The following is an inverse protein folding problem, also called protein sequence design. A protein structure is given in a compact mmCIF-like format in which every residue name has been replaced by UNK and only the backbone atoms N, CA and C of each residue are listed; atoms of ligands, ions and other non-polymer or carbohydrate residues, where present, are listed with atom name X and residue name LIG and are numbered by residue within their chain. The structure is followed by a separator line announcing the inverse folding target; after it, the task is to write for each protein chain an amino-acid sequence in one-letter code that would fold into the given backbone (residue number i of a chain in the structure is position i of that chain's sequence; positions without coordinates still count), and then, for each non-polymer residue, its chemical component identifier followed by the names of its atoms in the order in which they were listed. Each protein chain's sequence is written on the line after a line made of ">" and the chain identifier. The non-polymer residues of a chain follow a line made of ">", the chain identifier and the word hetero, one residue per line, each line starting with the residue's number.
data_IF_845051321339
#
_entry.id   IF_845051321339
#
_cell.length_a   1.000
_cell.length_b   1.000
_cell.length_c   1.000
_cell.angle_alpha   90.00
_cell.angle_beta   90.00
_cell.angle_gamma   90.00
#
_symmetry.space_group_name_H-M   'P 1'
#
loop_
_entity.id
_entity.type
_entity.pdbx_description
1 polymer ?
#
# COMPACT_ATOMS: atom_id res chain seq x y z
N UNK A 1 49.25 33.68 -70.95
CA UNK A 1 49.20 32.38 -71.77
C UNK A 1 49.16 31.21 -70.94
N UNK A 2 48.19 30.38 -70.61
CA UNK A 2 48.52 29.53 -70.02
C UNK A 2 47.40 28.49 -70.69
N UNK A 3 48.16 27.09 -70.25
CA UNK A 3 47.66 26.12 -71.38
C UNK A 3 46.69 25.02 -70.34
N UNK A 4 45.44 24.39 -70.98
CA UNK A 4 44.59 24.00 -70.38
C UNK A 4 45.06 22.50 -70.68
N UNK A 5 45.23 21.78 -69.34
CA UNK A 5 44.76 20.31 -69.40
C UNK A 5 43.43 19.73 -69.11
N UNK A 6 43.20 18.78 -70.14
CA UNK A 6 41.77 18.20 -69.92
C UNK A 6 42.34 16.85 -68.73
N UNK A 7 41.85 16.29 -68.15
CA UNK A 7 41.85 15.51 -66.95
C UNK A 7 40.28 14.34 -67.18
N UNK A 8 40.68 13.27 -68.28
CA UNK A 8 39.87 12.44 -68.49
C UNK A 8 39.75 11.83 -66.95
N UNK A 9 38.59 12.09 -66.24
CA UNK A 9 37.62 11.49 -65.04
C UNK A 9 37.35 9.52 -65.52
N UNK A 10 38.07 8.99 -64.62
CA UNK A 10 37.94 7.65 -65.00
C UNK A 10 36.56 7.20 -63.98
N UNK A 11 34.96 7.04 -64.34
CA UNK A 11 34.21 6.44 -63.71
C UNK A 11 34.13 5.12 -63.08
N UNK A 12 34.83 5.06 -62.04
CA UNK A 12 34.95 3.81 -61.73
C UNK A 12 33.42 3.65 -60.77
N UNK A 13 32.62 2.39 -61.64
CA UNK A 13 30.98 2.18 -60.82
C UNK A 13 31.87 1.60 -59.80
N UNK A 14 31.80 1.68 -58.62
CA UNK A 14 31.55 0.85 -57.38
C UNK A 14 30.32 0.06 -57.33
N UNK A 15 29.95 -1.41 -57.58
CA UNK A 15 28.98 -1.81 -57.49
C UNK A 15 28.69 -1.47 -55.43
N UNK A 16 26.90 -0.54 -55.42
CA UNK A 16 26.43 -0.20 -54.02
C UNK A 16 26.03 -1.64 -53.65
N UNK A 17 26.54 -1.93 -52.99
CA UNK A 17 26.74 -3.22 -51.62
C UNK A 17 25.37 -2.47 -50.69
N UNK A 18 24.47 -3.39 -51.08
CA UNK A 18 23.03 -2.99 -50.44
C UNK A 18 22.83 -3.80 -49.16
N UNK A 19 23.32 -2.80 -48.60
CA UNK A 19 23.00 -3.74 -46.86
C UNK A 19 21.70 -3.27 -46.47
N UNK A 20 21.24 -4.72 -46.22
CA UNK A 20 19.82 -4.73 -45.52
C UNK A 20 19.87 -4.02 -44.08
N UNK A 21 19.06 -2.49 -44.55
CA UNK A 21 18.86 -1.85 -43.31
C UNK A 21 18.13 -2.50 -42.65
N UNK A 22 19.01 -2.75 -41.11
CA UNK A 22 18.08 -3.53 -39.98
C UNK A 22 17.14 -1.87 -38.98
N UNK A 23 16.16 -1.68 -38.83
CA UNK A 23 15.78 -0.84 -37.98
C UNK A 23 15.88 -0.82 -36.62
N UNK A 24 16.14 -0.22 -35.39
CA UNK A 24 16.00 -0.58 -34.39
C UNK A 24 15.01 0.76 -33.43
N UNK A 25 14.09 0.32 -32.52
CA UNK A 25 13.27 1.13 -31.72
C UNK A 25 14.16 0.37 -30.32
N UNK A 26 13.88 1.84 -29.57
CA UNK A 26 14.35 1.70 -28.17
C UNK A 26 13.19 2.29 -27.36
N UNK A 27 12.88 1.58 -26.17
CA UNK A 27 11.72 2.01 -25.71
C UNK A 27 12.20 1.92 -23.65
N UNK A 28 11.06 2.82 -23.39
CA UNK A 28 11.21 3.26 -21.60
C UNK A 28 10.30 2.95 -21.02
N UNK A 29 9.55 1.66 -19.98
CA UNK A 29 9.18 1.45 -19.06
C UNK A 29 9.45 1.90 -17.73
N UNK A 30 8.05 2.68 -16.97
CA UNK A 30 8.05 2.45 -15.36
C UNK A 30 6.99 2.44 -15.03
N UNK A 31 6.76 1.46 -14.16
CA UNK A 31 5.89 1.00 -13.46
C UNK A 31 6.06 1.29 -11.96
N UNK A 32 4.78 1.67 -11.34
CA UNK A 32 5.04 2.09 -10.12
C UNK A 32 4.34 0.98 -9.28
N UNK A 33 5.27 0.40 -8.52
CA UNK A 33 4.48 -1.06 -7.60
C UNK A 33 3.59 -0.36 -6.34
N UNK A 34 2.76 -1.40 -6.51
CA UNK A 34 2.10 -1.58 -5.11
C UNK A 34 2.69 -2.24 -4.14
N UNK A 35 2.17 -2.28 -2.68
CA UNK A 35 2.57 -3.22 -1.76
C UNK A 35 2.93 -4.43 -1.61
N UNK A 36 2.49 -4.58 -2.60
CA UNK A 36 2.00 -6.47 -3.00
C UNK A 36 2.36 -6.94 -4.12
N UNK A 37 3.15 -6.02 -5.10
CA UNK A 37 4.23 -6.60 -6.21
C UNK A 37 5.28 -6.49 -5.97
N UNK A 38 5.40 -7.73 -6.56
CA UNK A 38 7.11 -8.50 -6.38
C UNK A 38 7.86 -7.72 -7.34
N UNK A 39 9.21 -8.01 -6.97
CA UNK A 39 9.70 -8.00 -8.00
C UNK A 39 10.16 -8.82 -9.99
N UNK A 40 9.27 -9.70 -9.71
CA UNK A 40 9.04 -10.68 -10.28
C UNK A 40 7.56 -10.14 -11.33
N UNK A 41 6.72 -10.08 -10.69
CA UNK A 41 5.60 -9.21 -11.04
C UNK A 41 5.68 -7.90 -11.74
N UNK A 42 6.92 -7.43 -11.23
CA UNK A 42 7.06 -5.79 -12.02
C UNK A 42 7.85 -6.18 -13.19
N UNK A 43 8.68 -6.87 -12.93
CA UNK A 43 9.26 -7.49 -14.13
C UNK A 43 8.77 -7.58 -15.34
N UNK A 44 7.83 -8.74 -15.09
CA UNK A 44 6.95 -9.62 -16.29
C UNK A 44 6.05 -8.58 -17.05
N UNK A 45 5.36 -7.80 -15.66
CA UNK A 45 4.67 -6.37 -16.49
C UNK A 45 5.07 -5.45 -17.36
N UNK A 46 6.41 -4.77 -16.80
CA UNK A 46 7.34 -4.02 -17.49
C UNK A 46 7.63 -4.67 -18.72
N UNK A 47 7.77 -5.33 -18.90
CA UNK A 47 8.17 -6.37 -20.04
C UNK A 47 7.18 -6.38 -20.92
N UNK A 48 6.15 -7.06 -20.72
CA UNK A 48 4.84 -7.11 -21.71
C UNK A 48 4.28 -5.52 -22.19
N UNK A 49 4.45 -4.77 -21.40
CA UNK A 49 4.30 -2.93 -21.54
C UNK A 49 5.69 -2.47 -22.82
N UNK A 50 6.72 -3.02 -22.01
CA UNK A 50 7.73 -2.31 -22.84
C UNK A 50 7.84 -3.13 -24.53
N UNK A 51 7.46 -4.31 -24.69
CA UNK A 51 7.11 -5.01 -25.86
C UNK A 51 6.63 -4.70 -26.31
N UNK A 52 5.34 -4.48 -26.17
CA UNK A 52 3.69 -3.54 -26.79
C UNK A 52 4.07 -2.41 -27.62
N UNK A 53 4.71 -1.46 -26.61
CA UNK A 53 5.32 -0.12 -27.09
C UNK A 53 5.98 -0.15 -28.20
N UNK A 54 7.14 -1.29 -28.29
CA UNK A 54 8.36 -1.55 -29.58
C UNK A 54 7.29 -2.01 -30.50
N UNK A 55 7.03 -3.31 -30.32
CA UNK A 55 5.96 -3.84 -31.19
C UNK A 55 4.82 -2.61 -32.11
N UNK A 56 4.27 -1.77 -31.45
CA UNK A 56 3.45 -0.59 -31.86
C UNK A 56 4.16 0.20 -32.83
N UNK A 57 5.41 0.61 -32.55
CA UNK A 57 6.48 1.55 -33.05
C UNK A 57 7.10 1.09 -34.55
N UNK A 58 7.14 -0.62 -34.62
CA UNK A 58 8.21 -1.13 -35.67
C UNK A 58 6.33 -1.54 -36.21
N UNK A 59 5.44 -1.58 -35.99
CA UNK A 59 4.23 -1.64 -36.69
C UNK A 59 3.80 -0.55 -37.37
N UNK A 60 3.71 0.58 -37.02
CA UNK A 60 3.68 2.04 -37.52
C UNK A 60 4.76 2.01 -38.84
N UNK A 61 6.00 2.03 -38.48
CA UNK A 61 6.88 1.82 -39.09
C UNK A 61 7.24 0.63 -40.17
N UNK A 62 7.09 -0.32 -40.24
CA UNK A 62 6.44 -1.06 -40.99
C UNK A 62 5.04 -0.95 -42.21
N UNK A 63 4.34 -0.29 -41.27
CA UNK A 63 3.15 -0.04 -42.54
C UNK A 63 3.39 0.97 -43.15
N UNK A 64 4.57 2.40 -42.64
CA UNK A 64 4.38 3.24 -43.71
C UNK A 64 5.79 2.89 -44.55
N UNK A 65 6.48 1.83 -44.77
CA UNK A 65 7.72 1.55 -45.16
C UNK A 65 6.50 0.34 -46.71
N UNK A 66 5.37 -0.37 -45.84
CA UNK A 66 4.85 -0.75 -47.07
C UNK A 66 3.72 -0.35 -47.78
N UNK A 67 3.25 1.00 -47.29
CA UNK A 67 2.51 1.65 -47.97
C UNK A 67 2.89 2.29 -49.39
N UNK A 68 4.38 2.23 -49.75
CA UNK A 68 4.74 1.80 -50.74
C UNK A 68 4.41 0.65 -51.96
N UNK A 69 3.76 -0.38 -51.37
CA UNK A 69 3.70 -1.74 -51.95
C UNK A 69 2.65 -2.57 -51.38
N UNK A 70 1.50 -1.74 -51.72
CA UNK A 70 -0.21 -2.89 -52.78
C UNK A 70 -0.84 -3.02 -51.01
N UNK A 71 -1.06 -2.37 -50.31
CA UNK A 71 -2.23 -2.48 -49.55
C UNK A 71 -3.20 -3.53 -49.02
N UNK A 72 -2.17 -4.23 -48.22
CA UNK A 72 -2.44 -5.53 -47.98
C UNK A 72 -2.40 -5.94 -46.16
N UNK A 73 -2.07 -5.21 -45.76
CA UNK A 73 -2.39 -5.90 -43.88
C UNK A 73 -2.55 -4.84 -42.99
N UNK A 74 -3.12 -5.10 -42.01
CA UNK A 74 -3.71 -4.46 -40.64
C UNK A 74 -2.47 -4.38 -39.95
N UNK A 75 -2.47 -3.19 -39.29
CA UNK A 75 -1.26 -2.88 -38.09
C UNK A 75 -0.95 -4.13 -37.09
N UNK A 76 -2.65 -4.33 -36.99
CA UNK A 76 -2.86 -5.65 -35.81
C UNK A 76 -1.89 -7.16 -36.36
N UNK A 77 -2.04 -7.34 -37.58
CA UNK A 77 -1.40 -8.53 -38.25
C UNK A 77 0.11 -8.42 -38.16
N UNK A 78 0.82 -6.79 -38.41
CA UNK A 78 1.67 -6.77 -38.84
C UNK A 78 2.46 -6.43 -37.56
N UNK A 79 2.21 -6.38 -36.20
CA UNK A 79 2.43 -6.28 -34.89
C UNK A 79 2.82 -8.13 -34.34
N UNK A 80 1.54 -8.74 -34.50
CA UNK A 80 1.20 -9.99 -34.16
C UNK A 80 2.73 -10.90 -35.44
N UNK A 81 3.06 -10.50 -36.12
CA UNK A 81 3.86 -11.16 -36.89
C UNK A 81 5.31 -10.95 -36.54
N UNK A 82 5.34 -9.89 -36.66
CA UNK A 82 6.79 -8.92 -35.75
C UNK A 82 7.33 -9.71 -34.35
N UNK A 83 6.23 -9.88 -33.38
CA UNK A 83 6.08 -10.34 -32.29
C UNK A 83 7.30 -11.63 -32.02
N UNK A 84 6.53 -12.38 -33.09
CA UNK A 84 7.20 -13.81 -33.13
C UNK A 84 9.03 -14.11 -34.06
N UNK A 85 8.98 -13.03 -34.39
CA UNK A 85 10.60 -13.25 -35.57
C UNK A 85 11.66 -11.91 -34.34
N UNK A 86 11.04 -10.87 -34.64
CA UNK A 86 11.55 -9.77 -33.80
C UNK A 86 12.21 -10.17 -32.10
N UNK A 87 13.50 -10.09 -32.28
CA UNK A 87 14.03 -10.58 -30.29
C UNK A 87 13.82 -9.25 -29.96
N UNK A 88 12.95 -9.51 -28.58
CA UNK A 88 13.30 -8.02 -27.70
C UNK A 88 14.93 -8.12 -26.67
N UNK A 89 15.32 -7.61 -26.90
CA UNK A 89 16.55 -7.15 -25.64
C UNK A 89 16.53 -6.48 -24.90
N UNK A 90 16.93 -7.01 -23.76
CA UNK A 90 16.75 -5.87 -22.35
C UNK A 90 18.34 -4.77 -22.14
N UNK A 91 17.94 -3.55 -22.39
CA UNK A 91 19.54 -2.65 -22.19
C UNK A 91 19.43 -2.53 -20.60
N UNK A 92 18.59 -2.29 -20.07
CA UNK A 92 18.32 -2.05 -18.95
C UNK A 92 17.32 -2.41 -18.08
N UNK A 93 17.28 -2.68 -16.40
CA UNK A 93 16.77 -2.69 -15.27
C UNK A 93 16.77 -2.51 -14.40
N UNK A 94 16.23 -1.47 -13.82
CA UNK A 94 16.36 -1.22 -12.23
C UNK A 94 15.08 -1.28 -11.28
N UNK A 95 14.90 -1.69 -9.85
CA UNK A 95 14.04 -1.76 -9.01
C UNK A 95 14.49 -1.17 -7.86
N UNK A 96 13.33 -0.50 -6.85
CA UNK A 96 14.16 0.20 -6.02
C UNK A 96 12.88 0.17 -4.42
N UNK A 97 12.01 -1.03 -4.74
CA UNK A 97 11.25 -1.24 -4.23
C UNK A 97 9.68 -0.83 -4.36
N UNK A 98 9.79 0.45 -5.37
CA UNK A 98 8.62 1.50 -5.51
C UNK A 98 8.27 1.68 -6.57
N UNK A 99 9.50 1.14 -6.92
CA UNK A 99 9.17 1.40 -9.08
C UNK A 99 10.00 0.72 -9.69
N UNK A 100 9.41 -0.10 -10.98
CA UNK A 100 10.50 -0.59 -11.40
C UNK A 100 10.64 0.18 -13.23
N UNK A 101 11.81 -0.20 -13.48
CA UNK A 101 12.38 1.03 -14.38
C UNK A 101 12.87 -0.18 -15.94
N UNK A 102 12.16 -0.58 -16.87
CA UNK A 102 12.55 -1.39 -17.30
C UNK A 102 12.68 -0.55 -19.38
N UNK A 103 14.06 -1.01 -19.75
CA UNK A 103 14.61 -0.16 -21.09
C UNK A 103 14.58 -1.62 -21.86
N UNK A 104 14.60 -1.49 -23.27
CA UNK A 104 14.62 -2.68 -24.14
C UNK A 104 14.25 -2.10 -25.33
N UNK A 105 15.10 -2.78 -26.39
CA UNK A 105 15.03 -2.75 -27.58
C UNK A 105 14.65 -3.91 -28.58
N UNK A 106 13.79 -3.61 -29.78
CA UNK A 106 13.98 -4.63 -30.82
C UNK A 106 14.74 -4.23 -31.94
N UNK A 107 15.51 -5.05 -32.61
CA UNK A 107 15.83 -4.96 -34.10
C UNK A 107 15.00 -5.56 -35.01
N UNK A 108 14.46 -5.13 -36.39
CA UNK A 108 14.26 -5.54 -37.44
C UNK A 108 14.31 -5.67 -38.70
N UNK A 109 14.89 -6.41 -39.55
CA UNK A 109 15.32 -6.77 -40.35
C UNK A 109 14.09 -6.19 -42.01
N UNK A 110 13.64 -5.27 -42.28
CA UNK A 110 12.21 -4.50 -42.71
C UNK A 110 12.00 -6.03 -43.83
N UNK A 111 12.96 -5.75 -44.78
CA UNK A 111 12.62 -6.57 -46.22
C UNK A 111 12.82 -8.42 -45.81
N UNK A 112 13.53 -8.44 -44.47
CA UNK A 112 13.04 -10.09 -44.21
C UNK A 112 11.69 -10.82 -43.21
N UNK A 113 11.01 -9.26 -42.94
CA UNK A 113 9.85 -9.44 -42.41
C UNK A 113 8.52 -9.43 -43.27
N UNK A 114 9.04 -8.18 -44.30
CA UNK A 114 7.77 -7.98 -46.19
C UNK A 114 8.41 -9.81 -46.81
N UNK A 115 9.52 -10.52 -46.80
CA UNK A 115 9.66 -11.98 -47.01
C UNK A 115 8.58 -12.56 -46.65
N UNK A 116 9.02 -13.00 -45.01
CA UNK A 116 8.00 -13.42 -44.01
C UNK A 116 6.81 -13.50 -44.47
N UNK A 117 5.95 -11.85 -44.38
CA UNK A 117 4.97 -11.85 -44.43
C UNK A 117 4.39 -12.31 -45.83
N UNK A 118 5.25 -12.67 -47.17
CA UNK A 118 4.70 -13.04 -48.43
C UNK A 118 4.52 -14.39 -48.14
N UNK A 119 5.67 -15.29 -47.83
CA UNK A 119 5.83 -16.83 -47.49
C UNK A 119 4.85 -16.98 -46.70
N UNK A 120 4.09 -16.61 -45.78
CA UNK A 120 2.65 -16.69 -45.20
C UNK A 120 1.35 -16.35 -45.92
N UNK A 121 1.10 -15.35 -47.09
CA UNK A 121 0.37 -15.42 -47.94
C UNK A 121 0.18 -16.77 -48.95
N UNK A 122 1.31 -17.28 -49.23
CA UNK A 122 1.25 -18.35 -49.75
C UNK A 122 1.28 -19.72 -49.30
N UNK A 123 1.24 -20.10 -47.93
CA UNK A 123 0.86 -21.14 -47.28
C UNK A 123 -0.98 -21.07 -47.07
N UNK A 124 -1.43 -21.89 -47.66
CA UNK A 124 -2.73 -22.06 -47.68
C UNK A 124 -3.73 -22.26 -46.15
N UNK A 125 -3.01 -22.53 -45.56
CA UNK A 125 -3.10 -22.79 -43.91
C UNK A 125 -2.30 -21.47 -42.66
N UNK A 126 -1.52 -20.96 -43.65
CA UNK A 126 -0.82 -19.76 -42.92
C UNK A 126 -1.60 -18.67 -41.86
N UNK A 127 -2.26 -17.99 -42.60
CA UNK A 127 -3.20 -17.28 -41.87
C UNK A 127 -4.19 -17.37 -40.86
N UNK A 128 -4.91 -19.31 -41.00
CA UNK A 128 -5.84 -19.96 -40.38
C UNK A 128 -4.82 -19.55 -38.87
N UNK A 129 -3.79 -20.04 -39.11
CA UNK A 129 -2.45 -20.38 -38.10
C UNK A 129 -2.35 -18.98 -36.89
N UNK A 130 -2.17 -17.56 -37.81
CA UNK A 130 -2.13 -15.97 -37.51
C UNK A 130 -3.09 -16.40 -36.31
N UNK A 131 -4.64 -15.70 -37.35
CA UNK A 131 -5.58 -15.40 -36.36
C UNK A 131 -6.01 -16.54 -35.42
N UNK A 132 -5.86 -18.01 -35.28
CA UNK A 132 -5.72 -18.81 -33.78
C UNK A 132 -4.93 -17.89 -32.87
N UNK A 133 -4.00 -17.87 -33.27
CA UNK A 133 -2.75 -17.23 -32.48
C UNK A 133 -2.96 -16.14 -31.73
N UNK A 134 -3.41 -15.15 -32.34
CA UNK A 134 -4.13 -13.28 -32.51
C UNK A 134 -5.28 -13.99 -31.51
N UNK A 135 -6.05 -14.45 -31.33
CA UNK A 135 -7.04 -14.78 -30.74
C UNK A 135 -6.79 -15.36 -29.38
N UNK A 136 -5.79 -16.34 -28.80
CA UNK A 136 -5.01 -17.39 -28.09
C UNK A 136 -4.29 -16.43 -27.13
N UNK A 137 -3.87 -15.18 -27.96
CA UNK A 137 -3.11 -13.80 -27.63
C UNK A 137 -4.09 -12.96 -26.73
N UNK A 138 -4.82 -12.79 -27.27
CA UNK A 138 -6.10 -11.78 -26.76
C UNK A 138 -7.13 -12.26 -26.15
N UNK A 139 -7.11 -13.54 -25.99
CA UNK A 139 -7.99 -14.77 -24.65
C UNK A 139 -7.15 -14.53 -23.26
N UNK A 140 -5.10 -14.29 -23.76
CA UNK A 140 -4.44 -14.80 -22.91
C UNK A 140 -4.46 -13.37 -21.84
N UNK A 141 -4.65 -11.96 -22.63
CA UNK A 141 -4.20 -10.96 -22.09
C UNK A 141 -5.37 -10.73 -21.32
N UNK A 142 -6.54 -11.09 -21.83
CA UNK A 142 -7.82 -10.75 -21.36
C UNK A 142 -7.78 -11.56 -19.88
N UNK A 143 -7.34 -13.07 -19.62
CA UNK A 143 -7.24 -13.72 -18.32
C UNK A 143 -6.22 -13.18 -17.21
N UNK A 144 -4.93 -12.74 -18.09
CA UNK A 144 -4.28 -11.45 -17.21
C UNK A 144 -4.49 -10.30 -16.52
N UNK A 145 -5.73 -10.09 -17.40
CA UNK A 145 -6.34 -8.61 -16.91
C UNK A 145 -7.53 -8.88 -15.72
N UNK A 146 -8.23 -10.05 -16.07
CA UNK A 146 -9.13 -11.00 -15.09
C UNK A 146 -8.06 -11.21 -13.60
N UNK A 147 -7.48 -11.84 -13.77
CA UNK A 147 -6.43 -12.32 -12.62
C UNK A 147 -5.70 -10.96 -11.91
N UNK A 148 -5.45 -10.15 -12.56
CA UNK A 148 -5.06 -8.40 -11.89
C UNK A 148 -5.87 -8.05 -10.77
N UNK A 149 -7.50 -8.43 -11.83
CA UNK A 149 -8.80 -7.73 -10.78
C UNK A 149 -9.04 -8.63 -9.35
N UNK A 150 -8.93 -10.01 -9.71
CA UNK A 150 -9.02 -10.89 -8.61
C UNK A 150 -7.89 -10.30 -7.56
N UNK A 151 -6.62 -10.61 -8.03
CA UNK A 151 -5.39 -9.92 -7.44
C UNK A 151 -5.79 -8.61 -6.47
N UNK A 152 -6.15 -8.10 -7.10
CA UNK A 152 -6.21 -6.18 -6.51
C UNK A 152 -7.78 -6.31 -5.35
N UNK A 153 -8.32 -7.46 -5.58
CA UNK A 153 -9.83 -7.54 -4.28
C UNK A 153 -9.10 -8.33 -3.36
N UNK A 154 -8.49 -9.56 -3.48
CA UNK A 154 -7.73 -10.21 -2.50
C UNK A 154 -6.60 -9.16 -1.31
N UNK A 155 -5.95 -8.30 -1.96
CA UNK A 155 -5.11 -7.57 -1.02
C UNK A 155 -6.16 -6.28 -0.05
N UNK A 156 -6.97 -5.80 -1.28
CA UNK A 156 -8.15 -5.30 0.26
C UNK A 156 -8.46 -5.85 1.14
N UNK A 157 -9.08 -7.07 1.03
CA UNK A 157 -9.62 -7.92 1.93
C UNK A 157 -8.68 -8.07 2.75
N UNK A 158 -7.09 -8.30 2.39
CA UNK A 158 -6.19 -9.17 3.15
C UNK A 158 -6.13 -7.78 4.13
N UNK A 159 -5.90 -6.64 3.85
CA UNK A 159 -6.09 -5.15 4.53
C UNK A 159 -6.84 -4.81 5.71
N UNK A 160 -8.28 -5.46 5.08
CA UNK A 160 -9.58 -5.07 6.42
C UNK A 160 -9.25 -6.10 7.09
N UNK A 161 -8.98 -7.13 6.97
CA UNK A 161 -8.70 -8.36 7.97
C UNK A 161 -7.45 -7.88 8.96
N UNK A 162 -6.41 -7.60 8.26
CA UNK A 162 -5.75 -7.51 9.60
C UNK A 162 -5.91 -6.08 10.15
N UNK A 163 -6.48 -5.10 9.65
CA UNK A 163 -6.57 -3.80 10.36
C UNK A 163 -7.92 -4.60 11.76
N UNK A 164 -8.89 -5.73 11.25
CA UNK A 164 -9.47 -5.95 12.11
C UNK A 164 -9.13 -7.05 13.33
N UNK A 165 -7.68 -7.66 12.80
CA UNK A 165 -6.87 -8.46 13.51
C UNK A 165 -6.43 -7.79 14.39
N UNK A 166 -5.59 -6.85 14.21
CA UNK A 166 -4.56 -5.83 14.61
C UNK A 166 -5.84 -4.55 16.03
N UNK A 167 -6.94 -4.51 15.80
CA UNK A 167 -7.98 -3.92 16.00
C UNK A 167 -8.43 -5.09 17.67
N UNK A 168 -8.66 -6.07 17.05
CA UNK A 168 -9.11 -7.24 17.90
C UNK A 168 -8.15 -7.48 19.50
N UNK A 169 -6.96 -7.51 18.58
CA UNK A 169 -5.37 -7.99 19.29
C UNK A 169 -5.71 -7.04 20.13
N UNK A 170 -5.45 -5.27 20.30
CA UNK A 170 -5.20 -4.59 21.53
C UNK A 170 -6.58 -4.42 22.05
N UNK A 171 -7.53 -4.62 21.78
CA UNK A 171 -8.49 -5.08 22.49
C UNK A 171 -8.38 -6.24 23.61
N UNK A 172 -8.42 -6.99 23.18
CA UNK A 172 -7.91 -9.03 23.61
C UNK A 172 -6.80 -8.23 25.07
N UNK A 173 -5.16 -7.59 24.63
CA UNK A 173 -4.52 -7.13 25.38
C UNK A 173 -4.53 -5.89 26.27
N UNK A 174 -5.65 -5.72 26.30
CA UNK A 174 -5.83 -4.34 26.91
C UNK A 174 -6.72 -4.68 28.17
N UNK A 175 -7.70 -6.13 27.89
CA UNK A 175 -8.23 -6.64 28.66
C UNK A 175 -7.91 -7.57 29.81
N UNK A 176 -6.72 -8.62 28.88
CA UNK A 176 -5.51 -9.16 29.96
C UNK A 176 -5.20 -8.26 30.96
N UNK A 177 -4.65 -7.34 30.47
CA UNK A 177 -3.50 -6.49 31.32
C UNK A 177 -4.83 -5.79 32.11
N UNK A 178 -5.83 -5.03 32.09
CA UNK A 178 -6.54 -4.68 32.97
C UNK A 178 -6.81 -5.97 33.87
N UNK A 179 -7.71 -7.38 33.67
CA UNK A 179 -8.05 -8.18 34.51
C UNK A 179 -6.55 -8.40 35.78
N UNK A 180 -5.21 -8.45 34.98
CA UNK A 180 -3.60 -8.80 35.74
C UNK A 180 -4.08 -7.50 36.66
N UNK A 181 -3.79 -5.99 36.21
CA UNK A 181 -3.72 -5.44 37.29
C UNK A 181 -4.42 -5.33 38.06
N UNK A 182 -5.98 -5.87 38.31
CA UNK A 182 -7.22 -6.09 39.53
C UNK A 182 -6.96 -7.04 40.28
N UNK A 183 -6.43 -8.02 39.59
CA UNK A 183 -5.79 -9.60 40.54
C UNK A 183 -4.27 -8.79 41.39
N UNK A 184 -4.08 -8.13 40.81
CA UNK A 184 -2.33 -7.58 41.46
C UNK A 184 -2.71 -6.58 42.86
N UNK A 185 -4.02 -5.46 42.41
CA UNK A 185 -4.58 -4.84 43.13
C UNK A 185 -5.06 -5.52 44.44
N UNK A 186 -5.86 -6.33 44.49
CA UNK A 186 -6.20 -7.21 45.48
C UNK A 186 -5.61 -7.77 46.10
N UNK A 187 -4.29 -8.47 45.27
CA UNK A 187 -2.91 -8.65 46.16
C UNK A 187 -2.52 -8.02 46.60
N UNK A 188 -2.46 -6.60 47.29
CA UNK A 188 -1.63 -5.43 47.61
C UNK A 188 -0.03 -5.38 46.90
N UNK A 189 -0.16 -5.77 45.56
CA UNK A 189 1.36 -5.85 45.09
C UNK A 189 0.73 -4.13 44.31
N UNK A 190 0.79 -3.05 44.36
CA UNK A 190 0.39 -2.21 44.18
C UNK A 190 1.18 -1.42 42.84
N UNK A 191 2.65 -1.42 43.10
CA UNK A 191 2.99 -1.44 41.62
C UNK A 191 3.18 -1.75 40.63
N UNK A 192 3.33 -3.12 41.00
CA UNK A 192 3.16 -4.23 39.26
C UNK A 192 1.14 -3.77 38.81
N UNK A 193 0.37 -3.58 39.98
CA UNK A 193 -0.88 -3.13 39.32
C UNK A 193 -1.30 -1.63 38.57
N UNK A 194 -0.18 -0.99 38.83
CA UNK A 194 0.25 0.20 38.42
C UNK A 194 0.59 -0.25 36.61
N UNK A 195 1.85 -0.85 36.82
CA UNK A 195 2.24 -1.22 35.26
C UNK A 195 1.94 -2.27 34.48
N UNK A 196 0.09 -2.65 35.34
CA UNK A 196 -0.26 -3.77 34.22
C UNK A 196 -1.74 -2.83 33.91
N UNK A 197 -2.15 -1.63 34.49
CA UNK A 197 -2.78 -0.50 34.06
C UNK A 197 -2.33 0.47 33.01
N UNK A 198 -1.12 0.53 32.82
CA UNK A 198 -0.54 1.39 32.21
C UNK A 198 -0.52 0.65 30.81
N UNK A 199 -0.23 -0.66 30.23
CA UNK A 199 -0.10 -1.54 29.61
C UNK A 199 -1.72 -1.14 29.05
N UNK A 200 -2.79 -1.38 29.43
CA UNK A 200 -4.29 -1.38 29.49
C UNK A 200 -4.72 -0.30 28.88
N UNK A 201 -3.97 0.76 29.56
CA UNK A 201 -4.35 1.78 28.81
C UNK A 201 -3.69 2.26 27.60
N UNK A 202 -2.59 1.98 27.42
CA UNK A 202 -1.47 2.35 25.84
C UNK A 202 -2.13 1.06 24.72
N UNK A 203 -2.62 -0.37 24.91
CA UNK A 203 -3.67 -0.75 23.97
C UNK A 203 -5.19 -0.52 23.55
N UNK A 204 -5.83 0.24 24.73
CA UNK A 204 -6.99 0.56 24.49
C UNK A 204 -7.59 1.33 25.93
N UNK A 205 -7.53 2.85 25.66
CA UNK A 205 -7.35 3.40 27.26
C UNK A 205 -9.35 3.77 27.58
N UNK A 206 -9.47 2.99 28.43
CA UNK A 206 -11.20 3.03 28.94
C UNK A 206 -10.78 3.61 30.46
N UNK A 207 -12.36 4.61 31.06
CA UNK A 207 -11.89 5.56 32.23
C UNK A 207 -12.00 4.19 32.95
N UNK A 208 -11.69 2.95 33.46
CA UNK A 208 -12.10 2.03 34.56
C UNK A 208 -10.58 1.86 34.68
N UNK A 209 -9.44 1.99 33.20
CA UNK A 209 -8.25 1.61 33.52
C UNK A 209 -7.97 2.55 34.46
N UNK A 210 -8.36 3.84 33.76
CA UNK A 210 -7.53 5.49 34.98
C UNK A 210 -7.75 5.30 35.90
N UNK A 211 -9.23 4.67 36.62
CA UNK A 211 -9.66 4.73 37.74
C UNK A 211 -9.13 3.59 38.75
N UNK A 212 -8.98 2.59 38.12
CA UNK A 212 -8.34 1.55 38.96
C UNK A 212 -6.80 1.77 39.33
N UNK A 213 -6.04 2.30 38.43
CA UNK A 213 -4.91 3.11 38.39
C UNK A 213 -4.83 4.15 39.58
N UNK A 214 -5.47 5.00 39.54
CA UNK A 214 -5.94 5.92 40.88
C UNK A 214 -6.13 4.91 41.64
N UNK A 215 -6.71 4.37 42.21
CA UNK A 215 -7.05 3.78 43.60
C UNK A 215 -5.65 2.80 43.94
N UNK A 216 -4.66 2.21 42.99
CA UNK A 216 -3.48 2.12 43.69
C UNK A 216 -2.56 2.95 43.95
N UNK A 217 -2.48 4.18 43.10
CA UNK A 217 -1.86 5.05 43.61
C UNK A 217 -2.10 5.94 44.97
N UNK A 218 -3.57 5.76 45.31
CA UNK A 218 -3.95 6.30 46.43
C UNK A 218 -3.47 4.93 47.43
N UNK A 219 -3.38 4.30 47.07
CA UNK A 219 -2.86 2.76 48.45
C UNK A 219 -1.09 2.95 48.49
N UNK A 220 -0.65 4.08 47.74
CA UNK A 220 0.88 4.13 47.14
C UNK A 220 0.73 5.79 48.17
N UNK A 221 -0.34 6.27 48.82
CA UNK A 221 -0.31 7.45 49.06
C UNK A 221 0.21 8.69 48.06
N UNK A 222 0.33 8.47 46.74
CA UNK A 222 0.56 9.04 45.61
C UNK A 222 -0.51 9.87 44.95
N UNK A 223 -0.83 10.78 45.94
CA UNK A 223 -2.40 11.45 45.89
C UNK A 223 -2.48 12.39 44.18
N UNK A 224 -1.42 12.34 43.99
CA UNK A 224 -1.23 13.83 42.90
C UNK A 224 -1.24 12.79 41.64
N UNK A 225 -0.72 12.10 41.64
CA UNK A 225 -0.99 10.89 40.35
C UNK A 225 -2.75 10.14 40.52
N UNK A 226 -3.05 9.48 42.02
CA UNK A 226 -4.38 9.48 41.63
C UNK A 226 -5.75 10.51 41.36
N UNK A 227 -5.22 11.75 41.54
CA UNK A 227 -5.84 12.80 41.05
C UNK A 227 -5.98 12.85 39.67
N UNK A 228 -5.21 12.79 38.68
CA UNK A 228 -4.34 12.87 37.35
C UNK A 228 -5.23 11.84 37.06
N UNK A 229 -5.47 10.48 37.38
CA UNK A 229 -6.08 9.38 36.94
C UNK A 229 -7.34 9.40 37.17
N UNK A 230 -8.04 10.23 38.19
CA UNK A 230 -9.14 10.18 38.28
C UNK A 230 -9.78 11.17 37.31
N UNK A 231 -9.48 12.70 36.89
CA UNK A 231 -9.55 13.29 36.27
C UNK A 231 -9.72 13.02 34.77
N UNK A 232 -9.14 11.91 34.92
CA UNK A 232 -8.96 10.99 33.42
C UNK A 232 -9.79 9.98 33.14
N UNK A 233 -10.13 9.68 34.09
CA UNK A 233 -11.40 8.06 34.33
C UNK A 233 -12.63 9.58 33.82
N UNK A 234 -13.07 10.76 34.85
CA UNK A 234 -14.12 11.61 34.86
C UNK A 234 -14.04 12.75 33.50
N UNK A 235 -12.77 12.72 32.92
CA UNK A 235 -13.14 12.78 31.30
C UNK A 235 -13.78 12.07 30.14
N UNK A 236 -13.14 10.58 30.72
CA UNK A 236 -13.70 9.53 29.67
C UNK A 236 -15.28 9.34 29.73
N UNK A 237 -15.70 9.19 31.20
CA UNK A 237 -16.91 8.81 31.76
C UNK A 237 -17.19 10.06 33.20
N UNK A 238 -17.82 11.05 32.47
CA UNK A 238 -18.31 12.19 33.00
C UNK A 238 -19.37 12.24 34.30
N UNK A 239 -20.03 11.15 34.43
CA UNK A 239 -20.87 10.56 35.14
C UNK A 239 -20.55 9.64 36.31
N UNK A 240 -19.03 9.46 36.13
CA UNK A 240 -18.61 8.14 37.02
C UNK A 240 -18.04 8.31 38.36
N UNK A 241 -19.65 8.60 39.59
CA UNK A 241 -19.87 8.98 40.65
C UNK A 241 -18.14 8.41 41.55
N UNK A 242 -17.87 7.66 41.17
CA UNK A 242 -17.29 6.72 42.37
C UNK A 242 -15.54 7.50 42.18
N UNK A 243 -15.31 8.05 40.79
CA UNK A 243 -14.30 8.61 40.51
C UNK A 243 -13.88 10.13 41.52
N UNK A 244 -15.05 10.99 40.62
CA UNK A 244 -15.30 12.19 41.99
C UNK A 244 -14.95 11.71 43.04
N UNK A 245 -15.49 11.08 43.84
CA UNK A 245 -15.47 10.58 45.68
C UNK A 245 -14.25 10.27 45.56
N UNK A 246 -13.97 9.74 44.97
CA UNK A 246 -12.11 9.09 45.15
C UNK A 246 -10.94 10.10 44.67
N UNK A 247 -11.34 10.91 43.91
CA UNK A 247 -10.92 12.45 43.60
C UNK A 247 -10.79 13.50 45.02
N UNK A 248 -11.85 13.33 45.12
CA UNK A 248 -12.43 14.70 45.99
C UNK A 248 -11.83 13.89 47.50
N UNK A 249 -11.40 12.58 47.71
CA UNK A 249 -10.45 12.07 49.76
C UNK A 249 -9.23 12.70 48.72
N UNK A 250 -8.65 12.48 47.29
CA UNK A 250 -7.42 12.33 47.53
C UNK A 250 -7.35 14.22 47.53
N UNK A 251 -7.98 14.72 46.95
CA UNK A 251 -7.48 16.15 46.84
C UNK A 251 -7.36 16.53 48.70
N UNK A 252 -8.68 16.12 49.33
CA UNK A 252 -8.16 16.32 50.78
C UNK A 252 -6.80 16.21 51.26
N UNK A 253 -6.24 15.06 50.86
CA UNK A 253 -5.21 14.38 51.48
C UNK A 253 -4.22 15.06 51.44
N UNK A 254 -4.31 15.72 50.13
CA UNK A 254 -2.85 17.31 50.31
C UNK A 254 -3.22 18.50 50.42
N UNK A 255 -4.45 18.58 51.18
CA UNK A 255 -4.82 20.05 51.75
C UNK A 255 -5.60 20.98 50.71
N UNK A 256 -5.96 20.51 49.67
CA UNK A 256 -6.89 21.04 48.96
C UNK A 256 -8.53 20.62 49.37
N UNK A 257 -8.55 20.98 50.42
CA UNK A 257 -10.34 20.36 51.25
C UNK A 257 -11.14 21.23 50.31
N UNK A 258 -11.40 22.56 49.67
CA UNK A 258 -12.52 23.22 48.80
C UNK A 258 -12.95 22.14 47.76
N UNK A 259 -11.58 22.04 46.93
CA UNK A 259 -11.62 21.29 45.76
C UNK A 259 -12.18 19.90 45.87
N UNK A 260 -11.73 19.23 47.09
CA UNK A 260 -12.14 18.35 47.85
C UNK A 260 -13.89 18.12 47.91
N UNK A 261 -14.27 19.29 48.57
CA UNK A 261 -15.88 19.02 49.06
C UNK A 261 -16.90 18.74 47.97
N UNK A 262 -15.67 19.70 47.07
CA UNK A 262 -17.07 20.02 45.52
C UNK A 262 -17.19 18.72 45.14
N UNK A 263 -16.10 18.04 43.95
CA UNK A 263 -16.18 16.93 43.80
C UNK A 263 -16.99 15.80 45.25
N UNK A 264 -16.98 16.00 46.26
CA UNK A 264 -17.34 14.82 46.93
C UNK A 264 -19.26 15.14 46.92
N UNK A 265 -19.86 16.36 46.70
CA UNK A 265 -20.52 16.71 46.58
C UNK A 265 -21.52 16.42 45.15
N UNK A 266 -20.54 16.45 44.43
CA UNK A 266 -20.88 15.78 43.25
C UNK A 266 -21.10 14.79 42.96
N UNK A 267 -20.03 13.74 43.68
CA UNK A 267 -20.65 12.48 43.30
C UNK A 267 -21.63 11.89 44.41
N UNK A 268 -22.11 13.06 45.73
CA UNK A 268 -22.96 12.54 45.92
C UNK A 268 -24.72 12.97 45.48
N UNK A 269 -24.98 13.87 44.92
CA UNK A 269 -25.78 13.88 43.29
C UNK A 269 -25.60 13.31 42.22
N UNK A 270 -24.81 12.69 41.44
CA UNK A 270 -24.61 11.57 41.02
C UNK A 270 -25.05 10.05 42.00
N UNK A 271 -25.56 10.15 42.82
CA UNK A 271 -26.12 9.35 43.53
C UNK A 271 -24.97 8.40 44.29
N UNK A 272 -23.63 9.01 44.87
CA UNK A 272 -23.15 8.15 45.20
C UNK A 272 -23.37 8.28 46.94
N UNK A 273 -23.69 6.76 47.59
CA UNK A 273 -23.96 6.27 48.45
C UNK A 273 -22.65 6.63 49.75
N UNK A 274 -21.44 6.09 49.25
CA UNK A 274 -20.22 6.88 50.06
C UNK A 274 -20.30 8.16 50.14
N UNK A 275 -20.32 8.83 49.24
CA UNK A 275 -20.55 10.67 49.01
C UNK A 275 -21.42 11.08 50.17
N UNK A 276 -22.43 10.22 49.86
CA UNK A 276 -23.75 11.16 50.62
C UNK A 276 -23.23 11.00 52.51
N UNK A 277 -22.98 9.54 52.96
CA UNK A 277 -22.58 8.94 53.89
C UNK A 277 -21.54 9.87 54.91
N UNK A 278 -20.43 10.01 53.96
CA UNK A 278 -19.16 11.23 54.44
C UNK A 278 -19.68 12.43 54.02
N UNK A 279 -20.70 12.97 53.66
CA UNK A 279 -20.92 14.58 54.14
C UNK A 279 -21.87 14.48 55.29
N UNK A 280 -22.84 13.58 55.38
CA UNK A 280 -23.58 13.66 56.91
C UNK A 280 -22.59 13.48 58.11
N UNK A 281 -21.67 12.29 58.15
CA UNK A 281 -20.64 12.25 59.25
C UNK A 281 -19.64 13.47 59.17
N UNK A 282 -19.89 14.16 58.26
CA UNK A 282 -19.29 15.73 58.39
C UNK A 282 -19.70 17.06 58.83
N UNK A 283 -21.37 16.85 59.07
CA UNK A 283 -22.26 17.99 59.21
C UNK A 283 -22.81 18.43 58.14
N UNK A 284 -22.51 18.16 57.07
CA UNK A 284 -22.96 18.54 55.65
C UNK A 284 -24.29 18.49 55.25
N UNK A 285 -25.21 19.68 55.22
CA UNK A 285 -26.45 19.30 54.78
C UNK A 285 -26.57 18.41 53.94
N UNK A 286 -27.78 17.32 53.21
CA UNK A 286 -27.80 16.85 52.09
C UNK A 286 -28.06 18.15 50.81
N UNK A 287 -27.31 17.92 50.24
CA UNK A 287 -27.22 17.85 48.51
C UNK A 287 -28.60 17.93 48.11
N UNK A 288 -29.42 19.08 47.77
CA UNK A 288 -30.82 19.20 47.14
C UNK A 288 -30.48 18.95 45.87
#
# INVERSE_FOLDING_TARGET
>A
MKKYVLFYWFVLLFPVVTQASVVSFEEKYIYDASEADSKITCRAISLLQVKRLLLEKLGTYLEAKTEIVNNQLTKDEIITLSAGIVKTEILQEKWNGKTYSLTARIEADPDGVAQALEALKQDNNGENKIKKLATINEKSIDKINELKRELARVQENLVLINRDFSTSSKLINSWESFETGLALLNRGKYQKAISAFDAAIEHNPKYMHFFQRGIAYMKLRQYQNAIKDFSSSIGLAPRAKNAYFQRGMAYRRIGKKSKGLQDIKKAAKLGSGNAKRWLKAKGYKKPK
#
